data_IF_505853838320
#
_entry.id   IF_505853838320
#
_cell.length_a   1.000
_cell.length_b   1.000
_cell.length_c   1.000
_cell.angle_alpha   90.00
_cell.angle_beta   90.00
_cell.angle_gamma   90.00
#
_symmetry.space_group_name_H-M   'P 1'
#
loop_
_entity.id
_entity.type
_entity.pdbx_description
1 polymer ?
#
# COMPACT_ATOMS: atom_id res chain seq x y z
N UNK A 1 -8.30 -31.85 10.49
CA UNK A 1 -9.72 -31.17 11.29
C UNK A 1 -11.11 -32.14 11.06
N UNK A 2 -11.67 -31.84 11.83
CA UNK A 2 -13.14 -32.64 11.34
C UNK A 2 -13.97 -31.06 11.25
N UNK A 3 -14.84 -30.88 10.79
CA UNK A 3 -15.77 -29.77 10.22
C UNK A 3 -15.89 -28.87 11.56
N UNK A 4 -16.04 -29.04 12.42
CA UNK A 4 -16.05 -28.14 14.00
C UNK A 4 -14.68 -27.18 13.72
N UNK A 5 -13.51 -27.81 13.82
CA UNK A 5 -12.25 -27.32 14.12
C UNK A 5 -11.79 -26.55 12.30
N UNK A 6 -12.23 -26.94 11.42
CA UNK A 6 -12.16 -25.99 10.17
C UNK A 6 -12.68 -25.31 10.20
N UNK A 7 -14.03 -25.03 10.78
CA UNK A 7 -14.89 -23.73 11.09
C UNK A 7 -14.95 -22.74 11.82
N UNK A 8 -13.79 -23.61 13.19
CA UNK A 8 -13.39 -22.61 14.05
C UNK A 8 -12.23 -21.73 13.44
N UNK A 9 -11.58 -22.76 12.75
CA UNK A 9 -10.11 -21.98 11.60
C UNK A 9 -10.42 -21.17 10.93
N UNK A 10 -11.57 -21.04 10.61
CA UNK A 10 -12.22 -20.50 9.53
C UNK A 10 -12.54 -19.05 10.46
N UNK A 11 -13.20 -19.03 11.25
CA UNK A 11 -13.61 -17.45 12.10
C UNK A 11 -12.37 -16.99 12.82
N UNK A 12 -11.15 -17.81 12.62
CA UNK A 12 -10.55 -17.12 13.55
C UNK A 12 -9.00 -16.63 12.38
N UNK A 13 -8.94 -16.97 11.65
CA UNK A 13 -8.37 -16.44 10.32
C UNK A 13 -8.32 -15.40 9.25
N UNK A 14 -10.06 -15.37 9.45
CA UNK A 14 -10.93 -14.50 8.45
C UNK A 14 -10.59 -13.13 8.44
N UNK A 15 -9.95 -12.65 7.97
CA UNK A 15 -10.24 -11.10 8.40
C UNK A 15 -10.92 -10.06 7.04
N UNK A 16 -11.56 -9.45 7.97
CA UNK A 16 -12.57 -8.73 7.57
C UNK A 16 -12.22 -6.95 7.21
N UNK A 17 -11.93 -6.13 6.04
CA UNK A 17 -11.58 -4.74 6.47
C UNK A 17 -12.71 -4.27 5.94
N UNK A 18 -13.37 -3.32 6.63
CA UNK A 18 -14.62 -2.87 7.21
C UNK A 18 -14.49 -1.92 5.83
N UNK A 19 -13.57 -0.77 6.19
CA UNK A 19 -13.48 0.22 5.09
C UNK A 19 -13.06 -0.07 4.06
N UNK A 20 -12.90 -1.40 3.69
CA UNK A 20 -12.84 -1.15 2.27
C UNK A 20 -13.43 -2.28 1.85
N UNK A 21 -14.77 -3.01 2.59
CA UNK A 21 -15.74 -3.91 2.24
C UNK A 21 -14.85 -5.36 1.93
N UNK A 22 -13.75 -5.68 1.97
CA UNK A 22 -12.72 -6.67 1.52
C UNK A 22 -12.67 -7.46 2.72
N UNK A 23 -12.95 -9.16 2.29
CA UNK A 23 -12.68 -10.20 3.10
C UNK A 23 -11.02 -10.82 2.60
N UNK A 24 -9.95 -11.24 3.64
CA UNK A 24 -8.57 -12.37 3.56
C UNK A 24 -9.46 -13.02 4.38
N UNK A 25 -8.75 -14.93 3.72
CA UNK A 25 -9.35 -15.77 4.25
C UNK A 25 -7.77 -16.51 3.66
N UNK A 26 -7.38 -16.90 5.16
CA UNK A 26 -5.95 -17.90 4.77
C UNK A 26 -5.88 -19.06 5.81
N UNK A 27 -7.53 -19.67 5.92
CA UNK A 27 -8.02 -20.42 7.06
C UNK A 27 -7.38 -21.76 6.21
N UNK A 28 -7.63 -21.94 5.19
CA UNK A 28 -7.35 -23.30 3.93
C UNK A 28 -5.77 -23.08 3.49
N UNK A 29 -5.19 -22.03 3.92
CA UNK A 29 -3.59 -22.18 3.19
C UNK A 29 -2.99 -23.50 4.17
N UNK A 30 -1.29 -23.88 3.73
CA UNK A 30 -0.67 -25.00 4.40
C UNK A 30 0.30 -24.38 5.36
N UNK A 31 -0.35 -23.71 6.61
CA UNK A 31 0.17 -23.47 7.70
C UNK A 31 -0.34 -23.99 9.05
N UNK A 32 0.21 -24.23 9.98
CA UNK A 32 -0.16 -24.72 11.60
C UNK A 32 0.34 -23.74 12.64
N UNK A 33 -0.38 -23.34 13.66
CA UNK A 33 -0.08 -22.20 14.66
C UNK A 33 1.57 -21.84 15.22
N UNK A 34 1.80 -23.17 14.92
CA UNK A 34 3.65 -23.41 15.31
C UNK A 34 4.72 -22.80 14.69
N UNK A 35 3.64 -22.83 13.04
CA UNK A 35 4.87 -22.04 11.92
C UNK A 35 4.05 -20.80 12.02
N UNK A 36 2.89 -20.31 12.16
CA UNK A 36 2.76 -18.72 12.34
C UNK A 36 3.52 -18.34 13.34
N UNK A 37 3.14 -18.87 14.57
CA UNK A 37 4.20 -18.06 15.77
C UNK A 37 5.53 -17.91 15.06
N UNK A 38 6.22 -18.84 14.61
CA UNK A 38 7.90 -18.95 13.70
C UNK A 38 7.66 -17.41 12.95
N UNK A 39 6.66 -17.06 11.95
CA UNK A 39 6.49 -16.34 11.29
C UNK A 39 6.25 -14.72 12.48
N UNK A 40 6.13 -14.89 13.21
CA UNK A 40 5.79 -13.37 13.69
C UNK A 40 7.06 -12.18 14.09
N UNK A 41 8.13 -12.92 14.40
CA UNK A 41 9.10 -12.01 14.47
C UNK A 41 9.62 -11.21 13.07
N UNK A 42 9.35 -12.27 11.96
CA UNK A 42 9.57 -11.90 10.82
C UNK A 42 8.30 -10.71 10.07
N UNK A 43 7.15 -10.86 10.49
CA UNK A 43 6.54 -9.86 10.31
C UNK A 43 6.57 -8.79 10.90
N UNK A 44 7.14 -8.69 12.21
CA UNK A 44 8.07 -7.57 12.96
C UNK A 44 9.08 -6.69 12.16
N UNK A 45 10.26 -7.53 11.84
CA UNK A 45 10.90 -7.01 10.68
C UNK A 45 10.29 -6.40 9.63
N UNK A 46 9.30 -6.96 8.69
CA UNK A 46 9.25 -6.58 7.66
C UNK A 46 8.25 -5.17 7.85
N UNK A 47 7.13 -5.30 9.04
CA UNK A 47 6.80 -3.80 9.29
C UNK A 47 7.32 -2.79 9.35
N UNK A 48 8.93 -2.64 10.38
CA UNK A 48 9.84 -2.21 10.81
C UNK A 48 10.70 -1.62 8.87
N UNK A 49 10.86 -2.76 8.08
CA UNK A 49 11.49 -2.18 7.11
C UNK A 49 10.39 -1.51 6.00
N UNK A 50 9.02 -1.29 6.21
CA UNK A 50 8.24 -1.12 5.48
C UNK A 50 7.99 0.67 5.79
N UNK A 51 8.06 0.93 7.17
CA UNK A 51 8.10 1.72 7.71
C UNK A 51 9.43 2.89 7.43
N UNK A 52 10.45 2.08 7.50
CA UNK A 52 11.83 2.83 7.06
C UNK A 52 11.54 2.55 5.36
N UNK A 53 10.76 1.82 4.74
CA UNK A 53 11.03 2.84 3.14
C UNK A 53 9.93 3.85 2.88
N UNK A 54 8.74 3.74 3.13
CA UNK A 54 7.77 4.64 3.04
C UNK A 54 8.68 6.21 3.61
N UNK A 55 9.37 6.01 4.70
CA UNK A 55 10.01 7.29 5.27
C UNK A 55 11.72 7.65 4.31
N UNK A 56 11.71 6.71 3.27
CA UNK A 56 12.55 7.52 2.40
C UNK A 56 13.74 6.81 2.37
N UNK A 57 14.05 5.23 3.44
CA UNK A 57 14.78 4.82 3.24
C UNK A 57 15.69 4.71 1.55
N UNK A 58 16.79 4.16 1.82
CA UNK A 58 16.92 3.56 0.18
C UNK A 58 16.76 1.83 0.02
N UNK A 59 16.01 1.74 -0.35
CA UNK A 59 15.34 0.56 -0.47
C UNK A 59 15.82 -0.14 -1.55
N UNK A 60 16.52 0.74 -3.06
CA UNK A 60 16.92 0.19 -4.03
C UNK A 60 18.23 0.68 -4.29
N UNK A 61 19.29 -0.44 -3.43
CA UNK A 61 20.93 -0.43 -3.52
C UNK A 61 21.39 0.17 -4.85
N UNK A 62 20.75 -0.99 -5.85
CA UNK A 62 21.49 -0.71 -6.68
C UNK A 62 21.47 0.33 -7.56
N UNK A 63 20.76 0.95 -7.50
CA UNK A 63 20.56 2.43 -8.38
C UNK A 63 20.74 3.78 -7.55
N UNK A 64 21.09 2.88 -5.78
CA UNK A 64 21.22 4.32 -4.78
C UNK A 64 19.70 5.25 -4.74
N UNK A 65 18.41 4.89 -4.91
CA UNK A 65 17.07 4.97 -5.18
C UNK A 65 16.23 5.09 -3.55
N UNK A 66 15.57 5.69 -3.38
CA UNK A 66 14.24 5.34 -2.45
C UNK A 66 12.66 4.86 -3.58
N UNK A 67 11.75 4.14 -2.67
CA UNK A 67 10.66 3.44 -3.26
C UNK A 67 9.91 4.55 -2.61
N UNK A 68 9.22 5.32 -3.80
CA UNK A 68 8.80 6.47 -3.60
C UNK A 68 6.94 6.01 -4.04
N UNK A 69 6.37 5.09 -4.68
CA UNK A 69 5.54 5.21 -5.03
C UNK A 69 4.18 4.80 -4.20
N UNK A 70 4.21 5.14 -2.84
CA UNK A 70 3.32 5.32 -1.69
C UNK A 70 3.05 6.63 -1.41
N UNK A 71 3.77 7.63 -1.65
CA UNK A 71 3.95 9.05 -1.69
C UNK A 71 2.74 9.59 -2.50
N UNK A 72 2.76 8.57 -3.90
CA UNK A 72 1.53 9.83 -5.18
C UNK A 72 0.61 8.80 -4.31
N UNK A 73 0.23 8.24 -3.75
CA UNK A 73 -1.25 8.32 -3.28
C UNK A 73 -1.75 8.72 -1.82
N UNK A 74 -0.90 8.70 -1.12
CA UNK A 74 -0.61 9.74 -0.03
C UNK A 74 0.90 10.74 0.53
N UNK A 75 0.56 11.72 -0.04
CA UNK A 75 1.93 12.67 -0.22
C UNK A 75 2.10 13.07 0.73
N UNK A 76 1.10 12.93 2.16
CA UNK A 76 1.83 13.12 3.56
C UNK A 76 2.36 11.86 3.96
N UNK A 77 3.06 11.03 3.57
CA UNK A 77 4.11 10.09 4.11
C UNK A 77 5.47 10.35 3.11
N UNK A 78 5.42 11.79 2.83
CA UNK A 78 6.66 12.02 1.47
C UNK A 78 7.67 12.40 2.69
N UNK A 79 8.83 12.06 2.43
CA UNK A 79 9.54 11.97 3.44
C UNK A 79 10.46 13.77 3.38
N UNK A 80 10.28 14.64 2.78
CA UNK A 80 10.62 15.60 2.77
C UNK A 80 9.30 16.90 2.22
N UNK A 81 9.50 17.96 2.30
CA UNK A 81 8.10 18.80 1.89
C UNK A 81 8.18 19.08 0.49
N UNK A 82 9.49 19.29 -0.23
CA UNK A 82 9.57 19.24 -1.53
C UNK A 82 9.22 18.12 -2.23
N UNK A 83 9.13 16.63 -1.87
CA UNK A 83 8.72 15.77 -2.76
C UNK A 83 7.22 15.73 -2.32
N UNK A 84 6.54 15.48 -1.38
CA UNK A 84 5.40 16.13 -1.39
C UNK A 84 4.56 16.90 -2.15
N UNK A 85 4.83 18.45 -2.00
CA UNK A 85 5.05 19.41 -2.99
C UNK A 85 5.10 19.20 -4.68
N UNK A 86 6.15 18.43 -4.80
CA UNK A 86 6.34 17.85 -6.13
C UNK A 86 4.94 16.88 -7.04
N UNK A 87 4.70 15.82 -6.05
CA UNK A 87 3.76 15.00 -6.05
C UNK A 87 2.04 15.99 -6.23
N UNK A 88 1.47 16.92 -5.23
CA UNK A 88 0.67 17.72 -4.96
C UNK A 88 0.49 18.83 -6.29
N UNK A 89 1.06 19.64 -6.86
CA UNK A 89 1.55 20.17 -7.82
C UNK A 89 1.32 19.39 -9.24
N UNK A 90 2.21 18.62 -9.52
CA UNK A 90 1.83 17.23 -10.60
C UNK A 90 0.41 16.83 -10.32
N UNK A 91 -0.64 16.81 -9.40
CA UNK A 91 -1.69 15.57 -9.41
C UNK A 91 -2.67 17.37 -9.95
N UNK A 92 -2.42 18.54 -9.25
CA UNK A 92 -3.47 19.48 -9.50
C UNK A 92 -3.11 19.80 -10.86
N UNK A 93 -1.69 20.27 -11.58
CA UNK A 93 -1.43 20.68 -12.92
C UNK A 93 -2.34 19.10 -13.96
N UNK A 94 -2.13 18.39 -13.67
CA UNK A 94 -2.75 17.05 -14.30
C UNK A 94 -4.65 17.09 -14.21
N UNK A 95 -5.04 17.81 -13.10
CA UNK A 95 -6.59 17.82 -12.64
C UNK A 95 -6.74 18.68 -13.89
N UNK A 96 -5.88 19.99 -13.66
CA UNK A 96 -6.27 21.33 -14.27
C UNK A 96 -6.63 20.96 -15.86
N UNK A 97 -5.16 20.67 -16.13
CA UNK A 97 -5.10 20.60 -17.85
C UNK A 97 -6.28 19.47 -18.36
N UNK A 98 -6.64 18.55 -17.82
CA UNK A 98 -7.60 17.05 -17.95
C UNK A 98 -9.46 18.16 -17.68
N UNK A 99 -9.57 19.49 -17.06
CA UNK A 99 -10.33 20.20 -16.63
C UNK A 99 -10.72 20.78 -17.90
N UNK A 100 -9.38 21.42 -17.95
CA UNK A 100 -9.54 22.25 -19.50
C UNK A 100 -9.86 21.82 -21.02
N UNK A 101 -9.57 20.73 -21.60
CA UNK A 101 -9.70 19.47 -22.43
C UNK A 101 -11.15 19.61 -22.39
N UNK A 102 -11.88 19.61 -21.28
CA UNK A 102 -13.07 18.60 -21.14
C UNK A 102 -13.94 19.92 -21.10
N UNK A 103 -13.58 20.76 -20.91
CA UNK A 103 -14.19 22.17 -21.00
C UNK A 103 -14.26 22.89 -22.24
N UNK A 104 -13.01 22.49 -23.28
CA UNK A 104 -13.11 22.83 -24.35
C UNK A 104 -12.73 24.54 -24.18
N UNK A 105 -11.56 24.50 -23.00
CA UNK A 105 -10.93 25.91 -22.99
C UNK A 105 -9.57 25.58 -23.82
N UNK A 106 -8.85 24.26 -23.59
CA UNK A 106 -8.03 23.89 -24.51
C UNK A 106 -8.50 23.22 -25.43
N UNK A 107 -7.87 22.98 -26.74
CA UNK A 107 -8.49 22.79 -28.13
C UNK A 107 -7.32 22.10 -29.15
N UNK A 108 -7.49 21.21 -30.09
CA UNK A 108 -6.23 21.25 -30.76
C UNK A 108 -6.24 22.38 -31.82
N UNK A 109 -4.93 22.82 -32.25
CA UNK A 109 -4.95 23.81 -33.53
C UNK A 109 -5.74 23.08 -34.50
N UNK A 110 -6.39 24.06 -35.49
CA UNK A 110 -7.12 23.88 -36.71
C UNK A 110 -6.35 23.84 -37.54
#
# INVERSE_FOLDING_TARGET
>A
MDAAALWKRYQDWLYYHEGLEIYVDVSRMSFDDAFAAQLAPRFEQAFEEMAALEGGAIANPDENRMVGHYWLRDPDLAPSENLKKNVTETLSAVKDFASKIRSGSIVPPN
#
